data_IF_258276355199
#
_entry.id   IF_258276355199
#
_cell.length_a   1.000
_cell.length_b   1.000
_cell.length_c   1.000
_cell.angle_alpha   90.00
_cell.angle_beta   90.00
_cell.angle_gamma   90.00
#
_symmetry.space_group_name_H-M   'P 1'
#
loop_
_entity.id
_entity.type
_entity.pdbx_description
1 polymer ?
#
# COMPACT_ATOMS: atom_id res chain seq x y z
N UNK A 1 2.34 -4.58 42.93
CA UNK A 1 1.59 -3.25 42.55
C UNK A 1 1.38 -3.51 40.70
N UNK A 2 0.44 -3.42 40.13
CA UNK A 2 0.24 -2.82 38.68
C UNK A 2 -0.12 -1.96 38.38
N UNK A 3 1.36 -1.48 37.63
CA UNK A 3 1.20 0.09 36.83
C UNK A 3 0.65 0.24 36.12
N UNK A 4 -0.60 1.16 36.63
CA UNK A 4 -1.25 1.48 35.58
C UNK A 4 -0.66 2.11 34.34
N UNK A 5 -1.02 1.56 33.27
CA UNK A 5 -0.24 2.07 32.22
C UNK A 5 -0.93 3.53 31.25
N UNK A 6 -0.31 4.62 32.09
CA UNK A 6 -1.10 5.75 31.81
C UNK A 6 -0.97 6.04 30.43
N UNK A 7 -2.18 6.92 30.38
CA UNK A 7 -2.57 7.63 29.13
C UNK A 7 -1.21 8.05 28.05
N UNK A 8 -1.44 7.61 26.75
CA UNK A 8 -0.95 8.83 25.75
C UNK A 8 0.15 8.07 25.69
N UNK A 9 1.32 7.49 26.25
CA UNK A 9 2.76 7.08 25.85
C UNK A 9 3.03 7.36 24.19
N UNK A 10 3.10 8.62 23.64
CA UNK A 10 3.48 8.78 22.01
C UNK A 10 4.55 8.03 22.01
N UNK A 11 4.33 6.97 20.98
CA UNK A 11 5.02 5.68 20.29
C UNK A 11 6.26 7.06 19.86
N UNK A 12 7.57 7.05 19.69
CA UNK A 12 8.64 6.92 19.13
C UNK A 12 8.37 7.26 17.02
N UNK A 13 7.79 5.78 16.92
CA UNK A 13 7.17 5.91 15.68
C UNK A 13 5.25 5.41 15.48
N UNK A 14 4.51 6.61 15.24
CA UNK A 14 3.61 6.49 15.15
C UNK A 14 2.62 5.30 14.25
N UNK A 15 3.25 4.70 13.33
CA UNK A 15 3.09 4.15 12.29
C UNK A 15 3.63 2.51 12.73
N UNK A 16 4.00 2.38 13.86
CA UNK A 16 4.75 1.31 14.16
C UNK A 16 5.36 0.37 13.35
N UNK A 17 5.81 1.08 11.59
CA UNK A 17 6.75 0.16 10.99
C UNK A 17 8.25 0.41 11.32
N UNK A 18 8.80 -0.32 11.19
CA UNK A 18 9.63 -0.60 11.05
C UNK A 18 11.09 -1.02 9.24
N UNK A 19 11.76 -0.35 8.81
CA UNK A 19 12.73 -0.75 7.85
C UNK A 19 13.60 -1.53 8.39
N UNK A 20 14.34 -2.88 7.95
CA UNK A 20 14.83 -3.85 7.61
C UNK A 20 16.41 -3.47 7.06
N UNK A 21 17.41 -3.10 7.68
CA UNK A 21 18.59 -2.56 6.36
C UNK A 21 19.73 -3.45 7.07
N UNK A 22 20.47 -3.52 6.24
CA UNK A 22 22.08 -4.34 6.72
C UNK A 22 22.68 -3.27 7.40
N UNK A 23 23.90 -3.76 8.07
CA UNK A 23 24.83 -3.48 8.81
C UNK A 23 25.83 -3.48 7.99
N UNK A 24 26.63 -2.41 7.51
CA UNK A 24 27.00 -1.45 8.39
C UNK A 24 26.19 -0.10 8.42
N UNK A 25 25.11 0.05 7.20
CA UNK A 25 24.52 1.43 7.05
C UNK A 25 23.20 1.74 7.84
N UNK A 26 23.08 0.47 8.66
CA UNK A 26 21.99 1.50 9.95
C UNK A 26 23.18 2.22 10.79
N UNK A 27 23.86 1.74 10.99
CA UNK A 27 24.91 3.03 11.76
C UNK A 27 25.56 4.22 10.94
N UNK A 28 25.60 3.93 9.57
CA UNK A 28 25.86 5.20 8.93
C UNK A 28 24.18 6.07 8.93
N UNK A 29 23.63 5.48 8.81
CA UNK A 29 22.30 6.18 8.85
C UNK A 29 21.97 6.76 10.13
N UNK A 30 21.97 6.32 11.23
CA UNK A 30 22.23 6.35 12.69
C UNK A 30 23.48 7.88 12.78
N UNK A 31 24.61 7.64 12.36
CA UNK A 31 25.56 8.81 12.42
C UNK A 31 25.36 9.68 11.38
N UNK A 32 24.33 10.07 10.51
CA UNK A 32 23.80 11.06 9.80
C UNK A 32 24.96 10.94 8.66
N UNK A 33 25.73 9.50 8.56
CA UNK A 33 26.64 9.60 6.96
C UNK A 33 25.97 9.02 6.12
N UNK A 34 24.82 7.96 6.26
CA UNK A 34 24.17 7.73 5.23
C UNK A 34 22.49 8.61 5.26
N UNK A 35 22.56 9.66 4.11
CA UNK A 35 21.29 10.22 3.90
C UNK A 35 20.11 9.16 2.84
N UNK A 36 20.07 8.16 2.90
CA UNK A 36 19.72 7.82 1.81
C UNK A 36 19.49 5.85 1.64
N UNK A 37 18.39 5.63 1.84
CA UNK A 37 18.56 4.48 1.69
C UNK A 37 18.20 3.87 0.35
N UNK A 38 18.64 2.43 0.33
CA UNK A 38 19.02 2.41 -1.64
C UNK A 38 17.88 1.09 -1.78
N UNK A 39 16.54 1.53 -2.46
CA UNK A 39 16.14 0.14 -2.67
C UNK A 39 15.81 0.17 -4.20
N UNK A 40 15.50 -1.39 -5.27
CA UNK A 40 14.84 -1.53 -5.87
C UNK A 40 13.40 -0.87 -6.46
N UNK A 41 12.28 -0.70 -5.20
CA UNK A 41 11.16 -0.37 -5.17
C UNK A 41 10.81 0.93 -4.46
N UNK A 42 10.13 1.72 -5.40
CA UNK A 42 9.62 3.25 -5.27
C UNK A 42 9.09 3.24 -3.41
N UNK A 43 9.10 4.26 -2.70
CA UNK A 43 8.12 4.16 -1.15
C UNK A 43 7.26 5.41 -1.21
N UNK A 44 5.70 5.18 -0.73
CA UNK A 44 4.95 6.38 -0.25
C UNK A 44 5.21 6.56 0.80
N UNK A 45 5.68 5.79 1.74
CA UNK A 45 5.63 5.74 3.22
C UNK A 45 6.30 7.07 3.06
N UNK A 46 5.52 8.08 4.59
CA UNK A 46 6.37 9.42 4.95
C UNK A 46 6.73 9.36 6.16
N UNK A 47 7.26 10.25 7.42
CA UNK A 47 7.44 10.39 9.06
C UNK A 47 8.21 9.29 9.26
N UNK A 48 8.49 9.15 10.29
CA UNK A 48 9.13 8.30 11.71
C UNK A 48 8.58 6.64 11.30
N UNK A 49 10.11 6.21 11.01
CA UNK A 49 10.19 4.78 11.11
C UNK A 49 10.98 3.79 12.07
N UNK A 50 11.02 2.94 12.59
CA UNK A 50 12.17 1.87 13.09
C UNK A 50 13.32 1.49 12.55
N UNK A 51 14.44 1.75 12.91
CA UNK A 51 15.38 1.27 12.02
C UNK A 51 15.57 -0.41 12.88
N UNK A 52 15.72 -1.54 12.01
CA UNK A 52 15.89 -2.70 12.18
C UNK A 52 17.22 -3.01 11.79
N UNK A 53 18.05 -3.73 12.80
CA UNK A 53 19.50 -4.08 12.15
C UNK A 53 19.45 -5.10 11.80
N UNK A 54 19.27 -5.21 10.77
CA UNK A 54 19.30 -7.04 9.84
C UNK A 54 20.51 -8.31 10.56
N UNK A 55 19.72 -9.39 10.54
CA UNK A 55 20.86 -10.63 11.30
C UNK A 55 21.59 -10.87 10.33
N UNK A 56 22.09 -10.27 8.89
CA UNK A 56 23.17 -10.44 7.79
C UNK A 56 24.06 -8.86 7.54
N UNK A 57 24.91 -9.04 7.46
CA UNK A 57 25.92 -8.12 7.09
C UNK A 57 25.39 -7.53 5.83
N UNK A 58 25.99 -6.45 5.08
CA UNK A 58 26.37 -6.02 3.55
C UNK A 58 27.50 -6.90 2.96
N UNK A 59 27.34 -7.13 2.16
CA UNK A 59 28.55 -7.53 1.51
C UNK A 59 29.93 -7.23 1.66
N UNK A 60 30.99 -7.92 2.06
CA UNK A 60 32.43 -7.48 2.51
C UNK A 60 32.64 -6.50 3.78
N UNK A 61 31.69 -6.88 4.87
CA UNK A 61 31.39 -6.77 5.83
C UNK A 61 31.38 -7.49 6.74
N UNK A 62 32.49 -7.53 8.16
CA UNK A 62 32.29 -8.62 9.25
C UNK A 62 32.50 -7.97 10.46
N UNK A 63 31.58 -6.66 10.62
CA UNK A 63 32.03 -6.36 12.09
C UNK A 63 31.30 -7.08 12.58
N UNK A 64 31.53 -8.07 13.63
CA UNK A 64 30.76 -8.40 14.66
C UNK A 64 30.45 -7.63 15.94
N UNK A 65 30.90 -6.20 16.15
CA UNK A 65 30.83 -5.47 17.20
C UNK A 65 29.64 -4.53 16.90
N UNK A 66 28.63 -4.58 15.55
CA UNK A 66 27.61 -3.94 15.39
C UNK A 66 26.76 -4.83 16.07
N UNK A 67 25.25 -4.14 16.66
CA UNK A 67 24.25 -5.12 16.60
C UNK A 67 23.36 -5.19 15.77
N UNK A 68 22.93 -6.85 16.07
CA UNK A 68 21.81 -6.99 14.64
C UNK A 68 20.73 -7.92 15.48
N UNK A 69 19.88 -8.45 14.50
CA UNK A 69 18.47 -8.67 14.58
C UNK A 69 17.39 -7.75 15.63
N UNK A 70 17.63 -6.54 15.52
CA UNK A 70 17.30 -6.05 16.89
C UNK A 70 16.92 -4.40 16.43
N UNK A 71 15.74 -3.69 16.86
CA UNK A 71 15.60 -2.08 16.85
C UNK A 71 16.68 -1.49 17.78
N UNK A 72 17.52 -0.83 16.65
CA UNK A 72 18.50 0.35 17.11
C UNK A 72 18.15 1.68 17.45
N UNK A 73 16.97 2.28 16.92
CA UNK A 73 17.00 3.38 16.58
C UNK A 73 15.40 3.57 15.66
N UNK A 74 15.49 4.88 15.20
CA UNK A 74 14.39 5.87 14.04
C UNK A 74 15.11 6.23 13.47
N UNK A 75 14.23 6.64 11.90
CA UNK A 75 14.59 7.55 11.71
C UNK A 75 13.39 8.07 10.74
N UNK A 76 13.44 9.28 9.64
CA UNK A 76 12.48 10.06 9.55
C UNK A 76 12.50 9.78 7.83
N UNK A 77 11.42 9.10 7.15
CA UNK A 77 11.71 9.11 5.30
C UNK A 77 11.05 10.74 4.87
N UNK A 78 11.26 11.26 4.51
CA UNK A 78 10.97 12.46 3.85
C UNK A 78 10.53 12.50 2.66
N UNK A 79 11.28 11.97 1.69
CA UNK A 79 11.33 11.48 0.35
C UNK A 79 12.01 10.42 -0.31
N UNK A 80 11.71 9.68 -1.57
CA UNK A 80 11.49 9.27 -2.43
C UNK A 80 12.06 9.95 -3.92
N UNK A 81 13.43 9.72 -4.06
CA UNK A 81 14.01 9.73 -5.54
C UNK A 81 14.40 8.96 -6.42
N UNK A 82 13.96 8.61 -7.56
CA UNK A 82 14.50 7.96 -8.60
C UNK A 82 16.55 7.61 -8.46
N UNK A 83 17.70 7.08 -8.93
CA UNK A 83 18.93 7.40 -9.15
C UNK A 83 18.98 6.75 -10.35
N UNK A 84 18.76 7.41 -11.60
CA UNK A 84 19.24 6.94 -12.91
C UNK A 84 20.36 6.17 -12.96
N UNK A 85 21.87 6.75 -12.97
CA UNK A 85 22.43 5.61 -12.47
C UNK A 85 23.20 4.50 -11.97
N UNK A 86 22.11 4.13 -11.25
CA UNK A 86 22.29 2.89 -10.57
C UNK A 86 20.63 2.24 -10.43
N UNK A 87 19.73 2.65 -11.01
CA UNK A 87 18.57 2.26 -11.84
C UNK A 87 17.75 2.04 -10.04
N UNK A 88 17.90 2.69 -8.99
CA UNK A 88 17.05 2.54 -7.39
C UNK A 88 16.79 3.57 -7.25
N UNK A 89 16.05 3.66 -6.25
CA UNK A 89 15.15 4.49 -5.53
C UNK A 89 16.11 4.54 -4.23
N UNK A 90 16.28 5.53 -3.92
CA UNK A 90 17.02 6.37 -2.62
C UNK A 90 15.64 6.77 -1.44
N UNK A 91 15.50 6.33 -0.19
CA UNK A 91 14.73 7.42 0.21
C UNK A 91 15.12 7.95 1.13
N UNK A 92 14.65 9.02 1.17
CA UNK A 92 15.52 10.12 1.94
C UNK A 92 15.13 10.20 3.43
N UNK A 93 16.20 10.18 3.75
CA UNK A 93 16.35 9.92 5.62
C UNK A 93 16.80 11.46 6.16
N UNK A 94 16.41 11.57 7.04
CA UNK A 94 16.26 12.58 7.89
C UNK A 94 16.10 12.23 9.65
N UNK A 95 16.68 12.95 10.43
CA UNK A 95 16.34 13.41 11.90
C UNK A 95 16.64 11.80 12.36
N UNK A 96 18.09 11.28 12.07
CA UNK A 96 17.90 9.61 13.17
C UNK A 96 18.10 9.78 14.59
N UNK A 97 17.59 9.06 15.22
CA UNK A 97 17.57 8.79 16.55
C UNK A 97 17.86 7.40 16.98
N UNK A 98 19.25 7.47 17.63
CA UNK A 98 19.41 6.50 18.74
C UNK A 98 19.00 6.19 19.75
N UNK A 99 18.58 4.93 19.96
CA UNK A 99 17.98 4.22 21.35
C UNK A 99 19.05 4.18 22.03
N UNK A 100 19.03 4.53 23.26
CA UNK A 100 19.80 3.95 24.59
C UNK A 100 20.12 2.55 24.70
N UNK A 101 18.97 1.51 24.71
CA UNK A 101 18.85 0.19 24.44
C UNK A 101 17.64 0.08 22.96
N UNK A 102 18.76 -1.40 22.81
CA UNK A 102 18.19 -1.80 21.69
C UNK A 102 16.70 -2.87 21.98
N UNK A 103 16.32 -2.77 21.01
CA UNK A 103 14.65 -3.84 21.30
C UNK A 103 14.29 -4.49 20.17
N UNK A 104 14.02 -5.79 20.64
CA UNK A 104 14.02 -7.11 19.72
C UNK A 104 12.36 -7.31 19.34
N UNK A 105 12.41 -7.39 18.15
CA UNK A 105 11.08 -7.84 17.43
C UNK A 105 10.30 -8.71 17.96
N UNK A 106 8.91 -8.97 18.16
CA UNK A 106 8.14 -9.75 18.41
C UNK A 106 7.68 -10.54 16.66
N UNK A 107 8.06 -9.89 15.80
CA UNK A 107 7.20 -10.30 14.78
C UNK A 107 9.00 -10.68 13.40
N UNK A 108 8.82 -11.22 12.78
CA UNK A 108 9.50 -11.31 11.88
C UNK A 108 10.25 -10.31 10.98
N UNK A 109 10.99 -9.96 10.70
CA UNK A 109 11.68 -8.80 9.70
C UNK A 109 11.40 -9.64 8.46
N UNK A 110 10.84 -8.62 7.31
CA UNK A 110 10.52 -8.66 6.16
C UNK A 110 11.67 -8.06 5.10
N UNK A 111 11.17 -8.02 4.33
CA UNK A 111 12.84 -7.20 3.60
C UNK A 111 12.64 -6.13 2.88
N UNK A 112 11.38 -6.21 3.73
CA UNK A 112 10.98 -3.91 3.26
C UNK A 112 10.38 -3.56 4.52
N UNK A 113 9.12 -3.05 4.74
CA UNK A 113 8.59 -2.65 5.77
C UNK A 113 8.17 -3.82 6.81
N UNK A 114 7.92 -3.46 7.80
CA UNK A 114 6.82 -4.45 8.45
C UNK A 114 6.93 -4.14 10.25
N UNK A 115 6.26 -4.48 10.95
CA UNK A 115 5.52 -4.21 12.28
C UNK A 115 6.02 -4.77 13.22
N UNK A 116 7.59 -4.61 13.78
CA UNK A 116 7.80 -5.51 14.59
C UNK A 116 6.97 -5.55 16.21
N UNK A 117 6.35 -4.57 16.58
CA UNK A 117 5.81 -4.97 17.43
C UNK A 117 4.09 -5.27 17.50
N UNK A 118 3.82 -5.59 16.14
CA UNK A 118 2.05 -6.09 15.90
C UNK A 118 1.99 -4.49 15.84
N UNK A 119 0.84 -4.34 14.19
CA UNK A 119 0.03 -3.89 13.72
C UNK A 119 -0.38 -2.50 14.93
N UNK A 120 0.04 -1.23 14.51
CA UNK A 120 -0.67 -0.18 15.08
C UNK A 120 -1.89 -0.16 15.96
N UNK A 121 -2.45 -0.76 16.73
CA UNK A 121 -3.49 -1.19 17.55
C UNK A 121 -4.66 0.68 16.97
N UNK A 122 -5.31 1.13 16.34
CA UNK A 122 -5.61 2.17 16.28
C UNK A 122 -6.24 2.51 17.82
N UNK A 123 -5.86 3.41 18.53
CA UNK A 123 -6.57 3.84 19.67
C UNK A 123 -8.24 3.15 19.85
N UNK A 124 -8.68 2.11 20.65
CA UNK A 124 -9.74 1.65 20.29
C UNK A 124 -10.74 2.88 20.81
N UNK A 125 -11.30 3.64 19.89
CA UNK A 125 -12.67 4.67 20.28
C UNK A 125 -13.31 3.92 21.36
N UNK A 126 -13.05 4.75 22.85
CA UNK A 126 -13.51 4.72 23.69
C UNK A 126 -15.12 4.14 23.87
N UNK A 127 -15.50 2.74 24.29
CA UNK A 127 -17.04 2.65 24.07
C UNK A 127 -17.78 3.51 24.58
N UNK A 128 -17.59 4.53 25.49
CA UNK A 128 -18.32 5.28 25.85
C UNK A 128 -18.58 6.32 25.36
N UNK A 129 -17.64 6.42 24.07
CA UNK A 129 -17.52 7.86 23.33
C UNK A 129 -18.82 7.43 21.75
N UNK A 130 -18.92 6.03 21.35
CA UNK A 130 -19.26 5.86 20.42
C UNK A 130 -21.08 6.10 20.80
N UNK A 131 -21.72 7.08 20.26
CA UNK A 131 -23.00 7.08 20.44
C UNK A 131 -23.60 5.96 19.92
N UNK A 132 -24.26 5.44 20.56
CA UNK A 132 -25.25 3.91 19.87
C UNK A 132 -26.16 4.76 18.40
N UNK A 133 -25.46 3.88 17.81
CA UNK A 133 -26.41 4.80 16.06
C UNK A 133 -27.48 4.11 16.63
N UNK A 134 -28.90 4.87 16.24
CA UNK A 134 -30.14 3.93 16.16
C UNK A 134 -30.22 3.19 15.44
N UNK A 135 -30.58 1.88 15.68
CA UNK A 135 -30.84 0.83 14.83
C UNK A 135 -31.35 1.45 13.73
N UNK A 136 -30.90 0.89 12.37
CA UNK A 136 -31.26 1.31 11.16
C UNK A 136 -32.58 -0.10 11.16
N UNK A 137 -33.65 1.36 11.47
CA UNK A 137 -34.68 0.28 11.12
C UNK A 137 -34.87 -0.01 9.58
N UNK A 138 -35.07 -1.43 9.49
CA UNK A 138 -34.71 -2.13 8.26
C UNK A 138 -35.25 -1.43 6.89
N UNK A 139 -34.16 -1.08 6.05
CA UNK A 139 -34.85 -0.76 4.74
C UNK A 139 -33.86 -2.35 4.19
N UNK A 140 -35.09 -3.05 3.54
CA UNK A 140 -34.75 -4.31 2.67
C UNK A 140 -34.22 -3.88 1.57
N UNK A 141 -32.77 -3.79 1.53
CA UNK A 141 -32.26 -3.80 0.17
C UNK A 141 -32.67 -4.82 -0.94
N UNK A 142 -33.36 -4.50 -2.09
CA UNK A 142 -33.56 -5.58 -2.87
C UNK A 142 -32.02 -6.27 -3.83
N UNK A 143 -32.02 -7.70 -3.13
CA UNK A 143 -31.42 -8.52 -3.37
C UNK A 143 -31.09 -8.20 -5.23
N UNK A 144 -29.51 -7.63 -5.37
CA UNK A 144 -29.66 -7.25 -7.28
C UNK A 144 -29.10 -8.78 -7.73
N UNK A 145 -30.26 -9.19 -8.40
CA UNK A 145 -30.09 -9.32 -9.47
C UNK A 145 -28.84 -9.99 -9.97
N UNK A 146 -27.98 -11.30 -9.42
CA UNK A 146 -27.31 -12.57 -9.97
C UNK A 146 -27.57 -13.20 -10.68
N UNK A 147 -29.12 -13.99 -9.86
CA UNK A 147 -29.54 -15.14 -10.46
C UNK A 147 -30.27 -15.01 -12.04
N UNK A 148 -30.47 -14.08 -12.28
CA UNK A 148 -31.29 -14.03 -13.49
C UNK A 148 -30.27 -13.91 -14.70
N UNK A 149 -28.94 -13.00 -14.64
CA UNK A 149 -28.18 -13.44 -15.17
C UNK A 149 -26.97 -14.76 -15.83
N UNK A 150 -27.23 -15.78 -15.01
CA UNK A 150 -26.54 -16.99 -14.84
C UNK A 150 -27.11 -17.91 -16.18
N UNK A 151 -27.90 -17.54 -16.57
CA UNK A 151 -28.88 -18.63 -17.62
C UNK A 151 -28.43 -18.49 -19.23
N UNK A 152 -27.63 -17.50 -19.30
CA UNK A 152 -27.34 -17.54 -20.63
C UNK A 152 -25.89 -16.58 -20.68
N UNK A 153 -24.69 -16.29 -20.15
CA UNK A 153 -24.04 -15.34 -20.25
C UNK A 153 -23.16 -14.92 -21.67
N UNK A 154 -23.84 -13.80 -22.36
CA UNK A 154 -22.98 -13.71 -23.83
C UNK A 154 -21.67 -13.93 -23.88
N UNK A 155 -21.61 -14.68 -25.17
CA UNK A 155 -20.30 -15.43 -25.29
C UNK A 155 -19.29 -14.52 -25.82
N UNK A 156 -19.86 -12.88 -26.25
CA UNK A 156 -18.90 -11.94 -26.33
C UNK A 156 -18.78 -10.94 -25.24
N UNK A 157 -17.89 -10.04 -25.07
CA UNK A 157 -17.76 -8.61 -23.87
C UNK A 157 -18.61 -7.54 -24.63
N UNK A 158 -18.66 -7.41 -25.56
CA UNK A 158 -19.58 -6.55 -26.30
C UNK A 158 -21.35 -6.99 -25.97
N UNK A 159 -21.62 -8.24 -25.98
CA UNK A 159 -22.58 -8.13 -25.11
C UNK A 159 -23.46 -7.73 -24.16
N UNK A 160 -22.53 -8.05 -23.29
CA UNK A 160 -22.26 -7.72 -22.11
C UNK A 160 -22.79 -5.57 -21.82
N UNK A 161 -21.86 -5.36 -22.49
CA UNK A 161 -21.83 -3.77 -22.94
C UNK A 161 -23.09 -3.05 -23.02
N UNK A 162 -24.01 -4.01 -23.77
CA UNK A 162 -24.75 -3.39 -24.66
C UNK A 162 -26.26 -3.88 -22.98
N UNK A 163 -26.23 -4.91 -22.57
CA UNK A 163 -27.16 -5.36 -21.94
C UNK A 163 -26.62 -4.11 -20.47
N UNK A 164 -25.48 -3.89 -19.61
CA UNK A 164 -25.67 -3.33 -18.83
C UNK A 164 -25.83 -1.79 -19.08
N UNK A 165 -25.36 -1.18 -20.11
CA UNK A 165 -26.29 0.45 -21.01
C UNK A 165 -27.84 0.03 -20.70
N UNK A 166 -28.43 -0.92 -20.82
CA UNK A 166 -29.87 -0.93 -21.43
C UNK A 166 -30.84 -1.26 -19.78
N UNK A 167 -29.62 -1.95 -19.33
CA UNK A 167 -30.06 -1.79 -17.29
C UNK A 167 -30.43 -0.11 -17.03
N UNK A 168 -29.00 0.23 -16.85
CA UNK A 168 -29.18 1.87 -16.71
C UNK A 168 -30.07 2.65 -16.81
N UNK A 169 -30.09 2.55 -18.58
CA UNK A 169 -31.41 3.11 -18.95
C UNK A 169 -32.57 2.79 -18.40
N UNK A 170 -32.95 1.92 -18.20
CA UNK A 170 -34.41 1.35 -18.11
C UNK A 170 -34.40 2.07 -16.56
N UNK A 171 -32.90 2.14 -15.60
CA UNK A 171 -33.61 2.53 -14.51
C UNK A 171 -33.64 3.88 -14.41
N UNK A 172 -33.27 4.72 -14.97
CA UNK A 172 -33.19 6.22 -15.20
C UNK A 172 -32.13 6.97 -14.96
N UNK A 173 -31.02 6.23 -14.64
CA UNK A 173 -29.88 6.09 -14.57
C UNK A 173 -29.08 7.08 -15.52
N UNK A 174 -29.06 8.36 -15.62
CA UNK A 174 -28.26 8.78 -16.77
C UNK A 174 -26.72 8.26 -17.13
N UNK A 175 -26.67 7.99 -18.38
CA UNK A 175 -25.32 7.29 -18.90
C UNK A 175 -25.00 8.70 -19.58
N UNK A 176 -24.78 9.65 -19.63
CA UNK A 176 -24.44 10.72 -20.34
C UNK A 176 -23.06 10.12 -20.96
N UNK A 177 -22.71 9.98 -22.33
CA UNK A 177 -21.90 9.67 -23.14
C UNK A 177 -20.78 11.25 -22.59
N UNK A 178 -20.22 11.08 -22.16
CA UNK A 178 -18.78 11.99 -22.25
C UNK A 178 -17.96 11.34 -21.28
N UNK A 179 -16.61 11.73 -21.76
CA UNK A 179 -15.41 10.52 -21.29
C UNK A 179 -14.68 11.04 -19.92
N UNK A 180 -15.62 11.01 -18.37
CA UNK A 180 -14.40 10.85 -17.26
C UNK A 180 -14.73 9.83 -16.52
N UNK A 181 -14.36 8.53 -17.16
CA UNK A 181 -14.85 7.23 -16.33
C UNK A 181 -14.05 7.08 -15.47
N UNK A 182 -14.50 7.49 -14.02
CA UNK A 182 -13.56 7.18 -13.04
C UNK A 182 -14.52 6.44 -11.66
N UNK A 183 -15.88 6.51 -12.07
CA UNK A 183 -16.77 5.67 -10.95
C UNK A 183 -17.24 4.59 -12.20
N UNK A 184 -17.47 4.21 -12.87
CA UNK A 184 -18.51 3.21 -13.43
C UNK A 184 -16.95 1.98 -13.70
N UNK A 185 -15.99 2.61 -14.02
CA UNK A 185 -14.51 1.88 -14.42
C UNK A 185 -14.42 1.47 -12.97
N UNK A 186 -14.23 1.71 -12.17
CA UNK A 186 -14.23 1.47 -10.14
C UNK A 186 -15.32 0.85 -9.68
N UNK A 187 -16.07 0.32 -10.29
CA UNK A 187 -17.30 -0.51 -9.78
C UNK A 187 -17.21 -1.47 -10.75
N UNK A 188 -16.88 -1.12 -12.37
CA UNK A 188 -16.41 -2.48 -13.08
C UNK A 188 -15.44 -3.12 -12.72
N UNK A 189 -14.22 -2.62 -12.37
CA UNK A 189 -13.19 -3.57 -12.04
C UNK A 189 -13.49 -4.42 -10.67
N UNK A 190 -13.91 -3.76 -9.69
CA UNK A 190 -14.14 -4.05 -8.24
C UNK A 190 -15.17 -5.24 -8.43
N UNK A 191 -16.03 -5.25 -9.40
CA UNK A 191 -16.96 -6.41 -9.58
C UNK A 191 -15.60 -7.50 -10.41
N UNK A 192 -15.27 -7.23 -10.90
CA UNK A 192 -14.14 -8.56 -11.88
C UNK A 192 -13.20 -8.57 -10.73
N UNK A 193 -12.89 -7.98 -9.98
CA UNK A 193 -11.81 -8.51 -9.25
C UNK A 193 -12.06 -9.91 -8.33
N UNK A 194 -13.77 -9.53 -7.92
CA UNK A 194 -14.33 -10.63 -7.11
C UNK A 194 -14.71 -11.64 -7.44
N UNK A 195 -14.93 -12.23 -8.82
CA UNK A 195 -14.97 -13.29 -9.75
C UNK A 195 -13.37 -13.44 -9.75
N UNK A 196 -13.61 -14.91 -9.39
CA UNK A 196 -11.31 -15.04 -9.95
C UNK A 196 -11.97 -15.56 -11.89
N UNK A 197 -11.89 -14.79 -12.35
CA UNK A 197 -11.96 -14.65 -13.99
C UNK A 197 -10.17 -14.33 -13.96
N UNK A 198 -9.66 -15.28 -14.34
CA UNK A 198 -7.84 -15.12 -14.86
C UNK A 198 -8.06 -14.55 -15.98
N UNK A 199 -7.34 -12.94 -16.24
CA UNK A 199 -7.25 -12.13 -17.07
C UNK A 199 -6.02 -12.72 -18.21
N UNK A 200 -6.78 -13.55 -18.98
CA UNK A 200 -5.65 -14.47 -19.94
C UNK A 200 -5.56 -12.76 -20.77
N UNK A 201 -4.18 -12.91 -21.56
CA UNK A 201 -3.41 -11.55 -21.84
C UNK A 201 -4.70 -11.34 -23.25
N UNK A 202 -4.04 -9.44 -23.24
CA UNK A 202 -5.06 -8.90 -24.12
C UNK A 202 -3.73 -8.24 -24.88
N UNK A 203 -3.51 -8.53 -26.40
CA UNK A 203 -2.83 -8.70 -27.53
C UNK A 203 -2.79 -6.61 -27.61
N UNK A 204 -1.74 -6.08 -27.54
CA UNK A 204 -1.70 -4.77 -27.99
C UNK A 204 -1.63 -4.88 -29.59
N UNK A 205 -2.72 -4.54 -30.10
CA UNK A 205 -3.09 -4.15 -31.61
C UNK A 205 -3.73 -2.39 -32.05
N UNK A 206 -2.91 -1.60 -32.41
CA UNK A 206 -3.27 -0.53 -33.07
C UNK A 206 -2.41 -0.02 -33.39
N UNK A 207 -1.57 0.08 -34.20
CA UNK A 207 -0.61 1.53 -35.54
C UNK A 207 -1.55 1.83 -36.35
N UNK A 208 -1.77 2.95 -35.86
CA UNK A 208 -2.37 3.48 -37.33
C UNK A 208 -1.72 4.11 -38.75
N UNK A 209 -1.58 3.73 -39.86
CA UNK A 209 -1.61 3.82 -40.87
C UNK A 209 -1.39 5.70 -40.75
N UNK A 210 -0.59 6.28 -41.28
CA UNK A 210 -0.54 7.59 -41.88
C UNK A 210 -0.76 7.53 -43.75
N UNK A 211 -1.71 7.73 -44.07
CA UNK A 211 -1.92 7.95 -45.48
C UNK A 211 -1.26 9.01 -46.02
N UNK A 212 -0.09 9.29 -46.98
CA UNK A 212 0.12 10.19 -47.56
C UNK A 212 -0.73 10.60 -48.79
N UNK A 213 -1.10 11.68 -49.11
CA UNK A 213 -1.88 11.99 -50.27
C UNK A 213 -0.95 12.21 -51.18
N UNK A 214 -0.93 11.97 -52.80
CA UNK A 214 0.29 12.67 -53.36
C UNK A 214 -0.45 14.07 -53.70
N UNK A 215 0.70 15.06 -54.45
CA UNK A 215 0.46 15.84 -54.40
C UNK A 215 0.72 15.81 -56.23
N UNK A 216 -0.17 16.38 -56.77
CA UNK A 216 0.07 16.64 -58.54
C UNK A 216 0.71 18.15 -58.70
#
# INVERSE_FOLDING_TARGET
MKLKKSLGETRDVPSGRAISIRQPYVEEILTGKKKYEFRSRATHIRGRVYLYASGKFAEGYEDNSLPRGTIVGSVEIVGCKFFPSRRVFGYELKHPKRYTATRVPDNQAQPCFFFPFGPSRKPRKDPSLVKKKAPLKGKLYPKPILANFLGEIPRTLSGFEREFENYLKKKRLIVTSNPTVSRADKALKRLLSKDRFSILEIPTLVRKNVSRKPQK
#
